data_IF_413467160599
#
_entry.id   IF_413467160599
#
_cell.length_a   1.000
_cell.length_b   1.000
_cell.length_c   1.000
_cell.angle_alpha   90.00
_cell.angle_beta   90.00
_cell.angle_gamma   90.00
#
_symmetry.space_group_name_H-M   'P 1'
#
loop_
_entity.id
_entity.type
_entity.pdbx_description
1 polymer ?
#
# COMPACT_ATOMS: atom_id res chain seq x y z
N UNK A 1 -49.88 -13.63 -55.95
CA UNK A 1 -49.52 -15.15 -56.87
C UNK A 1 -48.44 -15.16 -56.97
N UNK A 2 -47.37 -15.60 -56.24
CA UNK A 2 -46.42 -16.64 -56.12
C UNK A 2 -45.38 -16.56 -55.22
N UNK A 3 -45.46 -17.64 -54.06
CA UNK A 3 -44.41 -18.14 -53.57
C UNK A 3 -43.17 -18.68 -54.06
N UNK A 4 -41.89 -18.36 -53.59
CA UNK A 4 -41.16 -18.92 -53.13
C UNK A 4 -40.20 -19.28 -52.00
N UNK A 5 -40.46 -20.03 -51.23
CA UNK A 5 -39.58 -20.92 -50.08
C UNK A 5 -38.29 -21.61 -50.29
N UNK A 6 -37.79 -20.86 -50.39
CA UNK A 6 -36.37 -21.94 -50.42
C UNK A 6 -35.91 -22.62 -49.25
N UNK A 7 -35.54 -23.83 -48.97
CA UNK A 7 -35.87 -24.71 -47.92
C UNK A 7 -34.31 -25.44 -47.64
N UNK A 8 -33.92 -25.35 -46.79
CA UNK A 8 -32.63 -26.23 -46.09
C UNK A 8 -31.02 -25.98 -46.43
N UNK A 9 -30.16 -26.71 -45.85
CA UNK A 9 -30.48 -27.44 -44.47
C UNK A 9 -29.73 -26.83 -43.16
N UNK A 10 -30.53 -27.25 -41.72
CA UNK A 10 -29.77 -27.00 -40.61
C UNK A 10 -28.36 -28.19 -41.17
N UNK A 11 -26.99 -28.28 -40.50
CA UNK A 11 -25.79 -29.14 -39.80
C UNK A 11 -25.63 -28.34 -38.90
N UNK A 12 -26.26 -29.47 -38.08
CA UNK A 12 -25.16 -29.85 -36.85
C UNK A 12 -24.53 -30.63 -37.12
N UNK A 13 -23.00 -30.24 -36.36
CA UNK A 13 -22.16 -31.52 -36.28
C UNK A 13 -21.05 -30.65 -35.56
N UNK A 14 -21.06 -31.03 -34.03
CA UNK A 14 -20.65 -32.45 -33.69
C UNK A 14 -18.84 -32.54 -33.75
N UNK A 15 -17.94 -31.87 -32.90
CA UNK A 15 -17.07 -31.99 -32.19
C UNK A 15 -15.63 -32.04 -32.91
N UNK A 16 -14.56 -32.19 -31.95
CA UNK A 16 -13.11 -32.38 -32.15
C UNK A 16 -12.60 -31.60 -32.79
N UNK A 17 -11.53 -30.36 -32.61
CA UNK A 17 -10.13 -30.29 -32.52
C UNK A 17 -9.32 -29.88 -31.35
N UNK A 18 -9.28 -31.17 -30.51
CA UNK A 18 -8.16 -30.85 -29.26
C UNK A 18 -6.93 -31.38 -30.17
N UNK A 19 -6.33 -30.58 -30.25
CA UNK A 19 -5.02 -31.20 -31.26
C UNK A 19 -3.96 -31.24 -30.13
N UNK A 20 -3.05 -32.23 -29.79
CA UNK A 20 -2.13 -31.49 -28.63
C UNK A 20 -0.98 -32.48 -29.35
N UNK A 21 0.29 -32.00 -28.56
CA UNK A 21 1.80 -32.33 -28.93
C UNK A 21 2.19 -31.79 -30.08
N UNK A 22 3.59 -31.17 -29.62
CA UNK A 22 5.01 -32.18 -29.78
C UNK A 22 5.95 -30.95 -29.79
N UNK A 23 6.84 -31.19 -28.32
CA UNK A 23 8.35 -30.38 -28.64
C UNK A 23 8.75 -29.44 -28.76
N UNK A 24 9.39 -28.25 -27.96
CA UNK A 24 10.75 -28.00 -28.40
C UNK A 24 11.18 -28.03 -26.67
N UNK A 25 12.03 -29.28 -26.45
CA UNK A 25 13.12 -29.80 -25.65
C UNK A 25 14.13 -28.27 -25.69
N UNK A 26 14.14 -26.87 -24.93
CA UNK A 26 15.52 -26.15 -25.08
C UNK A 26 15.87 -26.39 -23.81
N UNK A 27 16.84 -27.14 -23.28
CA UNK A 27 17.33 -27.01 -21.84
C UNK A 27 18.78 -26.27 -22.53
N UNK A 28 18.49 -24.72 -22.43
CA UNK A 28 19.53 -24.36 -21.90
C UNK A 28 20.23 -23.98 -20.72
N UNK A 29 21.07 -25.26 -20.50
CA UNK A 29 22.18 -25.20 -19.37
C UNK A 29 22.41 -23.56 -18.66
N UNK A 30 21.88 -22.68 -18.44
CA UNK A 30 21.16 -21.35 -17.35
C UNK A 30 22.21 -22.38 -16.17
N UNK A 31 23.65 -22.08 -15.94
CA UNK A 31 24.30 -22.56 -14.67
C UNK A 31 23.80 -21.51 -13.73
N UNK A 32 23.42 -22.50 -12.56
CA UNK A 32 22.53 -22.11 -11.76
C UNK A 32 22.56 -21.10 -10.88
N UNK A 33 22.88 -20.28 -11.06
CA UNK A 33 23.77 -19.18 -9.48
C UNK A 33 23.25 -19.16 -8.35
N UNK A 34 24.28 -19.93 -7.71
CA UNK A 34 23.32 -20.37 -6.18
C UNK A 34 23.14 -19.49 -5.98
N UNK A 35 21.76 -19.67 -5.26
CA UNK A 35 20.91 -18.61 -4.69
C UNK A 35 21.66 -18.23 -3.13
N UNK A 36 22.50 -17.46 -3.55
CA UNK A 36 23.06 -16.50 -2.39
C UNK A 36 21.87 -16.12 -1.36
N UNK A 37 22.13 -15.73 0.00
CA UNK A 37 21.18 -15.04 0.83
C UNK A 37 20.44 -13.95 0.27
N UNK A 38 21.16 -13.53 -0.46
CA UNK A 38 20.53 -12.02 -1.44
C UNK A 38 19.82 -12.41 -2.14
N UNK A 39 19.15 -13.21 -2.32
CA UNK A 39 17.96 -13.62 -3.13
C UNK A 39 16.63 -13.70 -2.32
N UNK A 40 16.55 -14.15 -0.85
CA UNK A 40 15.79 -14.41 0.03
C UNK A 40 15.17 -13.26 0.56
N UNK A 41 16.17 -12.30 0.14
CA UNK A 41 16.34 -10.87 1.54
C UNK A 41 15.66 -10.24 0.17
N UNK A 42 16.09 -10.09 -0.57
CA UNK A 42 15.09 -9.48 -1.55
C UNK A 42 14.13 -9.98 -2.46
N UNK A 43 13.57 -10.91 -1.93
CA UNK A 43 11.81 -11.75 -2.07
C UNK A 43 11.69 -11.26 -1.06
N UNK A 44 12.14 -11.19 0.42
CA UNK A 44 11.20 -10.96 1.22
C UNK A 44 11.10 -9.25 1.82
N UNK A 45 12.26 -7.94 1.15
CA UNK A 45 12.27 -7.09 1.10
C UNK A 45 11.77 -6.32 0.07
N UNK A 46 11.36 -6.73 -0.98
CA UNK A 46 10.71 -6.80 -2.30
C UNK A 46 11.17 -5.03 -2.92
N UNK A 47 11.05 -4.64 -4.01
CA UNK A 47 11.12 -3.45 -4.92
C UNK A 47 11.22 -2.59 -3.61
N UNK A 48 12.36 -1.80 -3.71
CA UNK A 48 13.15 -0.57 -3.06
C UNK A 48 12.09 0.51 -3.51
N UNK A 49 11.74 0.32 -4.68
CA UNK A 49 10.45 1.70 -5.60
C UNK A 49 9.34 0.64 -6.34
N UNK A 50 7.84 1.15 -6.20
CA UNK A 50 7.22 1.37 -6.63
C UNK A 50 7.40 1.30 -8.57
N UNK A 51 7.49 0.43 -9.42
CA UNK A 51 7.11 0.69 -10.52
C UNK A 51 6.31 2.08 -10.98
N UNK A 52 6.70 3.23 -12.09
CA UNK A 52 5.85 3.91 -12.46
C UNK A 52 5.14 4.41 -11.39
N UNK A 53 5.81 4.99 -10.27
CA UNK A 53 5.53 5.33 -9.05
C UNK A 53 4.77 6.59 -8.77
N UNK A 54 4.63 7.51 -10.12
CA UNK A 54 4.58 8.73 -10.93
C UNK A 54 3.57 9.10 -11.90
N UNK A 55 3.50 8.18 -12.13
CA UNK A 55 2.32 8.01 -13.04
C UNK A 55 0.66 8.36 -12.38
N UNK A 56 0.44 9.77 -12.69
CA UNK A 56 -0.86 9.73 -11.95
C UNK A 56 -2.31 9.55 -12.86
N UNK A 57 -2.29 8.43 -13.88
CA UNK A 57 -3.10 7.83 -13.99
C UNK A 57 -3.43 6.47 -13.48
N UNK A 58 -2.38 6.12 -13.08
CA UNK A 58 -2.96 5.46 -12.01
C UNK A 58 -3.30 5.66 -10.57
N UNK A 59 -4.68 6.06 -10.02
CA UNK A 59 -5.38 6.51 -8.99
C UNK A 59 -4.86 6.25 -7.75
N UNK A 60 -3.62 4.89 -7.71
CA UNK A 60 -3.49 4.60 -6.42
C UNK A 60 -1.96 5.49 -6.23
N UNK A 61 -1.37 5.75 -7.16
CA UNK A 61 -0.56 6.62 -7.14
C UNK A 61 -0.47 7.90 -6.52
N UNK A 62 -1.64 8.49 -7.01
CA UNK A 62 -2.16 9.70 -6.43
C UNK A 62 -2.68 9.92 -5.11
N UNK A 63 -3.55 8.69 -4.58
CA UNK A 63 -4.27 8.34 -3.46
C UNK A 63 -2.66 8.69 -2.40
N UNK A 64 -1.28 7.47 -3.04
CA UNK A 64 -0.19 7.15 -2.33
C UNK A 64 0.92 8.69 -1.92
N UNK A 65 0.72 9.51 -3.12
CA UNK A 65 1.04 10.89 -2.91
C UNK A 65 1.01 11.99 -1.89
N UNK A 66 -0.55 11.71 -2.24
CA UNK A 66 -1.69 12.95 -1.02
C UNK A 66 -1.26 12.51 0.11
N UNK A 67 -1.69 10.87 0.56
CA UNK A 67 -1.62 10.46 1.88
C UNK A 67 -0.22 11.15 2.71
N UNK A 68 1.30 10.43 1.79
CA UNK A 68 2.63 10.79 2.30
C UNK A 68 2.77 12.68 2.29
N UNK A 69 2.28 13.90 1.43
CA UNK A 69 2.18 14.64 1.67
C UNK A 69 1.39 15.47 3.01
N UNK A 70 0.02 14.62 3.26
CA UNK A 70 -0.60 14.82 4.41
C UNK A 70 0.04 14.95 6.05
N UNK A 71 1.62 13.87 5.52
CA UNK A 71 2.26 14.18 6.83
C UNK A 71 3.14 14.97 6.69
N UNK A 72 3.42 16.09 6.30
CA UNK A 72 4.31 17.07 5.87
C UNK A 72 3.52 18.16 7.21
N UNK A 73 2.86 18.89 7.45
CA UNK A 73 2.11 19.84 8.30
C UNK A 73 2.12 19.04 10.07
N UNK A 74 2.26 17.36 10.19
CA UNK A 74 2.02 16.57 11.15
C UNK A 74 3.60 16.85 11.61
N UNK A 75 4.47 16.38 10.67
CA UNK A 75 6.05 16.74 11.27
C UNK A 75 6.37 18.29 11.82
N UNK A 76 6.01 18.82 10.73
CA UNK A 76 6.44 20.31 11.24
C UNK A 76 5.75 21.03 12.00
N UNK A 77 4.26 20.80 12.98
CA UNK A 77 3.67 21.00 13.82
C UNK A 77 4.51 20.46 14.80
N UNK A 78 4.64 19.25 15.14
CA UNK A 78 5.69 18.47 15.73
C UNK A 78 6.95 18.97 16.29
N UNK A 79 7.48 19.29 15.18
CA UNK A 79 9.39 20.33 15.52
C UNK A 79 9.29 21.96 16.00
N UNK A 80 8.05 22.96 15.87
CA UNK A 80 8.08 23.80 15.67
C UNK A 80 7.11 24.44 17.09
N UNK A 81 6.39 22.87 17.73
CA UNK A 81 5.79 22.53 18.80
C UNK A 81 6.09 21.60 19.69
N UNK A 82 7.67 21.70 20.22
CA UNK A 82 7.64 20.72 20.79
C UNK A 82 7.24 20.39 22.72
N UNK A 83 6.94 21.41 22.89
CA UNK A 83 6.51 21.35 24.21
C UNK A 83 4.72 21.31 24.54
N UNK A 84 4.33 21.28 23.52
CA UNK A 84 2.94 21.22 23.08
C UNK A 84 2.81 19.75 23.02
N UNK A 85 3.50 19.28 21.93
CA UNK A 85 3.47 17.62 21.78
C UNK A 85 3.93 17.13 23.00
N UNK A 86 5.00 17.51 23.85
CA UNK A 86 5.67 16.67 24.83
C UNK A 86 4.13 17.12 26.03
N UNK A 87 3.84 17.54 26.27
CA UNK A 87 2.38 18.06 27.13
C UNK A 87 0.91 16.96 26.17
N UNK A 88 0.89 16.87 25.37
CA UNK A 88 0.10 15.68 24.49
C UNK A 88 0.54 14.33 24.83
N UNK A 89 1.78 14.02 24.85
CA UNK A 89 1.90 12.36 24.46
C UNK A 89 2.54 12.24 26.10
N UNK A 90 2.18 13.18 27.13
CA UNK A 90 2.60 13.35 28.31
C UNK A 90 1.28 12.51 28.94
N UNK A 91 0.06 13.43 28.84
CA UNK A 91 -1.12 13.04 28.42
C UNK A 91 -2.11 11.50 28.37
N UNK A 92 -1.27 11.48 27.12
CA UNK A 92 -1.89 10.38 26.54
C UNK A 92 -1.44 9.10 27.06
N UNK A 93 -0.33 9.24 28.07
CA UNK A 93 0.20 8.13 29.46
C UNK A 93 1.80 7.30 29.03
N UNK A 94 1.94 8.13 27.27
CA UNK A 94 3.12 7.59 26.77
C UNK A 94 4.41 8.45 27.57
N UNK A 95 4.98 7.28 28.37
CA UNK A 95 5.76 8.13 28.99
C UNK A 95 6.95 7.10 28.89
N UNK A 96 8.43 7.08 28.65
CA UNK A 96 8.89 9.18 28.14
C UNK A 96 8.38 9.53 27.21
N UNK A 97 7.66 10.92 27.50
CA UNK A 97 7.00 11.40 26.59
C UNK A 97 7.85 12.00 25.26
N UNK A 98 9.08 11.99 25.70
CA UNK A 98 10.09 12.81 24.29
C UNK A 98 10.82 11.53 23.75
N UNK A 99 11.05 10.42 24.31
CA UNK A 99 11.05 8.98 23.28
C UNK A 99 9.99 8.95 22.49
N UNK A 100 8.77 8.95 23.36
CA UNK A 100 7.23 8.71 21.80
C UNK A 100 7.34 9.82 21.02
N UNK A 101 7.70 10.82 21.41
CA UNK A 101 7.37 12.25 20.51
C UNK A 101 9.04 12.30 19.28
N UNK A 102 10.25 11.86 19.82
CA UNK A 102 11.26 11.42 19.23
C UNK A 102 10.56 10.48 17.87
N UNK A 103 9.90 9.30 18.12
CA UNK A 103 9.54 8.14 17.44
C UNK A 103 8.67 8.41 16.55
N UNK A 104 7.71 9.52 16.73
CA UNK A 104 6.36 10.09 16.13
C UNK A 104 7.00 11.02 14.94
N UNK A 105 8.30 11.77 15.05
CA UNK A 105 8.61 12.35 14.28
C UNK A 105 9.47 11.21 13.09
N UNK A 106 10.21 11.07 13.57
CA UNK A 106 10.91 9.87 13.11
C UNK A 106 9.65 8.67 11.89
N UNK A 107 9.08 8.27 12.80
CA UNK A 107 7.98 7.38 11.58
C UNK A 107 7.19 8.26 10.54
N UNK A 108 6.68 9.81 11.12
CA UNK A 108 5.68 10.72 10.05
C UNK A 108 6.69 10.94 9.03
N UNK A 109 7.65 11.02 9.49
CA UNK A 109 8.90 11.60 8.59
C UNK A 109 9.31 10.82 7.47
N UNK A 110 9.34 9.36 7.69
CA UNK A 110 9.57 7.97 7.16
C UNK A 110 8.47 7.96 6.40
N UNK A 111 6.81 8.27 6.88
CA UNK A 111 5.71 7.89 6.09
C UNK A 111 5.23 9.02 5.10
N UNK A 112 5.74 10.38 5.24
CA UNK A 112 5.72 11.54 4.29
C UNK A 112 6.98 11.16 3.52
N UNK A 113 8.12 10.85 3.24
CA UNK A 113 8.94 10.41 2.27
C UNK A 113 8.93 9.40 1.69
N UNK A 114 8.82 8.13 2.56
CA UNK A 114 8.25 6.54 1.87
C UNK A 114 6.96 6.90 0.83
N UNK A 115 6.22 7.34 1.11
CA UNK A 115 4.59 7.95 0.52
C UNK A 115 4.66 9.14 -1.04
N UNK A 116 5.42 9.63 -0.35
CA UNK A 116 5.91 10.92 -1.65
C UNK A 116 6.56 10.04 -2.49
N UNK A 117 7.73 10.14 -2.48
CA UNK A 117 8.83 9.45 -3.55
C UNK A 117 8.67 7.89 -4.63
N UNK A 118 7.50 7.25 -3.17
CA UNK A 118 7.10 5.31 -3.63
C UNK A 118 8.38 4.87 -3.02
N UNK A 119 8.96 5.09 -1.86
CA UNK A 119 10.05 4.21 -1.32
C UNK A 119 9.56 2.91 -0.31
N UNK A 120 9.64 1.80 -1.04
CA UNK A 120 9.32 1.13 0.28
C UNK A 120 8.22 0.32 0.51
N UNK A 121 6.36 0.77 -0.28
CA UNK A 121 5.73 1.32 -0.04
C UNK A 121 4.90 0.34 0.57
N UNK A 122 5.11 -0.77 0.47
CA UNK A 122 4.56 -2.08 1.19
C UNK A 122 4.79 -1.66 2.93
N UNK A 123 5.79 -1.58 2.77
CA UNK A 123 5.89 -1.39 4.24
C UNK A 123 5.86 -0.35 5.14
N UNK A 124 5.83 0.91 4.37
CA UNK A 124 5.89 2.17 5.00
C UNK A 124 4.00 1.95 4.91
N UNK A 125 3.46 2.04 4.04
CA UNK A 125 1.70 1.36 4.49
C UNK A 125 1.38 0.79 5.60
N UNK A 126 2.03 0.04 5.92
CA UNK A 126 1.98 -1.28 7.39
C UNK A 126 2.60 -0.36 8.51
N UNK A 127 3.44 0.03 8.56
CA UNK A 127 4.33 1.42 9.52
C UNK A 127 3.35 2.60 9.56
N UNK A 128 2.60 3.38 8.56
CA UNK A 128 1.58 4.55 8.57
C UNK A 128 0.48 3.85 9.35
N UNK A 129 -0.17 2.58 9.55
CA UNK A 129 -1.81 2.20 9.70
C UNK A 129 -1.04 2.10 11.00
N UNK A 130 0.16 1.36 11.92
CA UNK A 130 0.33 1.39 13.10
C UNK A 130 1.08 2.41 13.67
N UNK A 131 1.00 3.55 12.93
CA UNK A 131 0.84 4.96 13.79
C UNK A 131 -0.21 5.59 13.81
N UNK A 132 -1.19 5.33 12.46
CA UNK A 132 -2.60 5.73 12.78
C UNK A 132 -3.45 4.99 13.98
N UNK A 133 -3.22 3.96 14.23
CA UNK A 133 -3.32 2.43 15.65
C UNK A 133 -2.88 3.48 17.17
N UNK A 134 -1.57 4.15 16.89
CA UNK A 134 -1.28 4.41 18.08
C UNK A 134 -1.78 5.80 18.65
N UNK A 135 -1.66 7.07 17.28
CA UNK A 135 -2.47 8.31 17.73
C UNK A 135 -4.01 7.80 17.95
N UNK A 136 -4.83 7.15 17.38
CA UNK A 136 -5.96 6.86 17.71
C UNK A 136 -6.34 6.61 18.82
N UNK A 137 -5.32 5.51 19.88
CA UNK A 137 -5.05 5.23 21.53
C UNK A 137 -4.72 6.52 21.60
N UNK A 138 -4.02 7.59 21.69
CA UNK A 138 -3.52 8.29 22.29
C UNK A 138 -4.95 9.70 22.18
N UNK A 139 -5.10 9.46 20.91
CA UNK A 139 -7.02 10.56 21.01
C UNK A 139 -7.55 9.98 22.17
N UNK A 140 -8.03 8.72 22.40
CA UNK A 140 -9.07 8.33 23.03
C UNK A 140 -8.34 8.54 24.33
N UNK A 141 -7.08 8.60 24.87
CA UNK A 141 -6.33 9.01 26.08
C UNK A 141 -6.86 10.33 26.47
N UNK A 142 -6.67 11.29 25.51
CA UNK A 142 -6.66 12.73 25.78
C UNK A 142 -7.79 13.27 25.79
N UNK A 143 -8.64 12.56 25.11
CA UNK A 143 -10.11 13.49 24.33
C UNK A 143 -11.48 12.45 24.91
N UNK A 144 -10.84 11.00 24.87
CA UNK A 144 -12.34 10.22 24.87
C UNK A 144 -12.70 10.02 23.63
N UNK A 145 -13.94 9.02 23.38
CA UNK A 145 -14.17 8.32 22.39
C UNK A 145 -15.18 9.45 21.66
N UNK A 146 -14.48 10.14 20.99
CA UNK A 146 -14.93 10.83 19.83
C UNK A 146 -14.92 10.77 19.15
N UNK A 147 -16.17 10.37 17.99
CA UNK A 147 -16.21 10.02 16.37
C UNK A 147 -15.89 11.20 15.62
N UNK A 148 -16.84 12.09 15.65
CA UNK A 148 -16.48 13.52 14.64
C UNK A 148 -14.95 14.17 14.20
N UNK A 149 -14.80 14.08 13.03
CA UNK A 149 -13.66 14.03 12.46
C UNK A 149 -13.72 16.07 12.37
N UNK A 150 -14.23 16.93 12.08
CA UNK A 150 -14.37 18.03 12.44
C UNK A 150 -13.83 19.15 13.41
N UNK A 151 -13.97 17.85 14.63
CA UNK A 151 -13.55 17.84 16.15
C UNK A 151 -12.45 17.53 16.19
N UNK A 152 -11.72 16.49 15.39
CA UNK A 152 -10.42 15.90 15.76
C UNK A 152 -11.02 14.64 16.46
N UNK A 153 -11.68 14.09 15.67
CA UNK A 153 -12.32 12.53 15.86
C UNK A 153 -11.48 10.96 15.55
N UNK A 154 -11.87 10.22 16.10
CA UNK A 154 -11.22 9.13 15.55
C UNK A 154 -11.32 8.74 14.44
N UNK A 155 -12.14 9.21 13.64
CA UNK A 155 -13.11 8.91 12.12
C UNK A 155 -12.17 9.11 11.45
N UNK A 156 -11.06 10.43 11.46
CA UNK A 156 -10.21 10.23 10.71
C UNK A 156 -9.19 9.80 11.00
N UNK A 157 -8.32 9.25 11.54
CA UNK A 157 -7.45 8.23 11.74
C UNK A 157 -7.88 7.04 11.64
N UNK A 158 -9.13 6.45 11.46
CA UNK A 158 -9.65 5.17 11.23
C UNK A 158 -9.72 5.45 9.25
N UNK A 159 -10.13 6.50 8.71
CA UNK A 159 -10.07 6.41 7.29
C UNK A 159 -8.44 6.61 7.12
N UNK A 160 -7.50 7.57 7.26
CA UNK A 160 -6.10 7.58 7.07
C UNK A 160 -5.38 5.98 7.28
N UNK A 161 -5.45 5.39 8.23
CA UNK A 161 -5.40 3.99 8.24
C UNK A 161 -5.48 2.83 7.64
N UNK A 162 -7.21 2.93 7.16
CA UNK A 162 -7.59 2.31 6.08
C UNK A 162 -7.28 2.36 5.09
N UNK A 163 -6.57 3.79 4.53
CA UNK A 163 -6.29 3.91 3.52
C UNK A 163 -4.54 3.84 3.46
N UNK A 164 -3.76 3.54 4.38
CA UNK A 164 -2.79 3.62 4.34
C UNK A 164 -2.43 2.00 4.59
N UNK A 165 -3.08 0.75 4.63
CA UNK A 165 -3.22 -0.11 4.56
C UNK A 165 -3.87 -0.42 2.81
N UNK A 166 -4.73 -0.07 2.63
CA UNK A 166 -5.31 -0.06 0.51
C UNK A 166 -4.12 0.22 0.16
N UNK A 167 -3.11 1.02 0.38
CA UNK A 167 -1.61 1.56 -0.17
C UNK A 167 -0.80 0.44 -0.21
N UNK A 168 -0.85 -0.20 0.66
CA UNK A 168 0.30 -1.43 0.89
C UNK A 168 0.10 -2.44 0.19
N UNK A 169 -1.27 -2.82 0.34
CA UNK A 169 -2.11 -4.07 -0.39
C UNK A 169 -2.17 -3.72 -1.93
N UNK A 170 -1.72 -2.67 -2.15
CA UNK A 170 -1.82 -2.16 -3.74
C UNK A 170 -0.13 -2.66 -4.36
N UNK A 171 0.32 -2.12 -3.46
CA UNK A 171 2.07 -2.54 -3.37
C UNK A 171 2.27 -3.67 -3.78
N UNK A 172 1.68 -4.49 -2.49
CA UNK A 172 1.71 -5.67 -2.67
C UNK A 172 1.26 -7.03 -3.81
N UNK A 173 0.50 -6.07 -4.57
CA UNK A 173 0.02 -6.75 -6.33
C UNK A 173 0.17 -6.43 -7.22
N UNK A 174 0.98 -5.10 -6.90
CA UNK A 174 2.18 -4.30 -8.34
C UNK A 174 3.04 -5.57 -8.35
N UNK A 175 4.03 -5.73 -6.81
CA UNK A 175 4.99 -6.78 -6.84
C UNK A 175 4.67 -8.21 -7.31
N UNK A 176 3.31 -8.67 -6.60
CA UNK A 176 3.05 -9.94 -7.65
C UNK A 176 3.05 -10.07 -8.63
N UNK A 177 2.41 -8.97 -9.56
CA UNK A 177 2.11 -8.64 -10.50
C UNK A 177 3.80 -8.69 -11.90
N UNK A 178 4.69 -7.97 -11.37
CA UNK A 178 5.96 -8.05 -11.79
C UNK A 178 6.50 -9.21 -11.63
N UNK A 179 6.48 -9.98 -11.32
CA UNK A 179 6.74 -11.84 -10.94
C UNK A 179 5.99 -12.49 -11.69
N UNK A 180 4.92 -12.60 -12.16
CA UNK A 180 4.02 -13.41 -12.73
C UNK A 180 4.46 -13.11 -14.61
#
# INVERSE_FOLDING_TARGET
MRQSQTVLPRSRSASLIKWRTVMSIGISHGKAIPEGNGSLLRKLIGPVTLPNRFALTDGMNVVRIMAGLWYAPHVYQKLSGIEASLGFFTKAGLVPAPFFLGLSILFESLCFLGFTFGLFTRWIGLISFGCMVVAAYAIIQTKGVNWYWAKGGIEYLAFWGITSLAIAIDAWRKEQALKA
#
